data_IF_180188047399
#
_entry.id   IF_180188047399
#
_cell.length_a   1.000
_cell.length_b   1.000
_cell.length_c   1.000
_cell.angle_alpha   90.00
_cell.angle_beta   90.00
_cell.angle_gamma   90.00
#
_symmetry.space_group_name_H-M   'P 1'
#
loop_
_entity.id
_entity.type
_entity.pdbx_description
1 polymer ?
#
# COMPACT_ATOMS: atom_id res chain seq x y z
N UNK A 1 -0.96 -33.26 0.25
CA UNK A 1 -2.19 -32.96 0.92
C UNK A 1 -1.81 -31.77 1.14
N UNK A 2 -2.80 -30.85 0.71
CA UNK A 2 -3.31 -29.34 0.39
C UNK A 2 -3.53 -28.81 2.04
N UNK A 3 -2.63 -28.58 2.99
CA UNK A 3 -2.66 -27.39 4.12
C UNK A 3 -3.42 -26.31 3.79
N UNK A 4 -4.97 -26.72 3.76
CA UNK A 4 -5.54 -24.74 3.37
C UNK A 4 -5.35 -24.24 4.66
N UNK A 5 -4.50 -23.21 4.05
CA UNK A 5 -3.39 -22.33 4.58
C UNK A 5 -4.66 -21.75 5.69
N UNK A 6 -4.67 -21.02 6.90
CA UNK A 6 -5.20 -20.76 7.99
C UNK A 6 -5.38 -19.20 7.62
N UNK A 7 -6.56 -18.64 7.44
CA UNK A 7 -6.49 -17.21 6.99
C UNK A 7 -5.99 -16.69 8.00
N UNK A 8 -5.65 -15.29 7.16
CA UNK A 8 -5.23 -14.14 8.10
C UNK A 8 -6.18 -13.39 9.07
N UNK A 9 -5.20 -13.06 10.39
CA UNK A 9 -6.46 -12.07 11.30
C UNK A 9 -7.43 -11.17 10.44
N UNK A 10 -6.22 -10.15 9.48
CA UNK A 10 -7.28 -9.72 8.59
C UNK A 10 -8.25 -9.88 7.24
N UNK A 11 -7.60 -11.01 7.48
CA UNK A 11 -9.12 -11.67 6.56
C UNK A 11 -10.03 -12.40 7.14
N UNK A 12 -9.82 -13.10 8.31
CA UNK A 12 -10.85 -13.30 9.65
C UNK A 12 -11.82 -12.13 9.99
N UNK A 13 -11.19 -11.09 10.22
CA UNK A 13 -11.90 -9.74 10.47
C UNK A 13 -12.61 -9.09 9.10
N UNK A 14 -12.14 -9.38 7.73
CA UNK A 14 -13.32 -8.71 6.76
C UNK A 14 -14.02 -9.87 6.44
N UNK A 15 -13.85 -10.51 6.46
CA UNK A 15 -15.30 -12.08 6.56
C UNK A 15 -16.27 -11.39 8.02
N UNK A 16 -16.45 -10.87 9.18
CA UNK A 16 -16.52 -10.61 9.81
C UNK A 16 -17.72 -8.92 9.04
N UNK A 17 -17.40 -7.92 8.32
CA UNK A 17 -17.92 -7.26 7.40
C UNK A 17 -19.06 -8.09 6.55
N UNK A 18 -19.36 -9.56 6.16
CA UNK A 18 -19.99 -9.72 5.35
C UNK A 18 -21.29 -9.97 5.58
N UNK A 19 -21.21 -10.19 7.48
CA UNK A 19 -22.85 -10.40 7.51
C UNK A 19 -23.44 -9.05 7.54
N UNK A 20 -22.75 -7.61 7.29
CA UNK A 20 -23.94 -6.65 7.30
C UNK A 20 -24.04 -6.44 5.48
N UNK A 21 -25.44 -6.41 5.29
CA UNK A 21 -25.92 -5.89 3.59
C UNK A 21 -25.75 -4.22 3.37
N UNK A 22 -24.39 -3.84 3.33
CA UNK A 22 -23.62 -2.68 3.00
C UNK A 22 -23.74 -1.97 1.75
N UNK A 23 -24.17 -0.73 1.50
CA UNK A 23 -24.88 0.02 0.18
C UNK A 23 -23.24 0.19 -0.52
N UNK A 24 -23.53 0.18 -1.76
CA UNK A 24 -22.35 0.36 -2.17
C UNK A 24 -21.36 1.76 -2.30
N UNK A 25 -21.87 2.76 -1.75
CA UNK A 25 -21.69 3.55 -0.90
C UNK A 25 -20.35 3.61 -0.06
N UNK A 26 -21.06 2.82 0.90
CA UNK A 26 -20.83 2.10 2.61
C UNK A 26 -19.51 1.53 1.65
N UNK A 27 -19.63 0.16 0.87
CA UNK A 27 -18.52 -0.13 0.50
C UNK A 27 -17.29 0.53 -0.08
N UNK A 28 -17.39 1.70 -1.21
CA UNK A 28 -16.68 2.64 -1.81
C UNK A 28 -15.85 3.12 -0.46
N UNK A 29 -16.87 3.79 0.60
CA UNK A 29 -16.07 4.44 1.89
C UNK A 29 -15.04 3.52 3.05
N UNK A 30 -15.31 2.42 2.84
CA UNK A 30 -14.69 1.02 3.47
C UNK A 30 -13.02 1.30 2.66
N UNK A 31 -13.38 0.79 1.36
CA UNK A 31 -12.27 0.72 0.34
C UNK A 31 -11.03 2.01 0.82
N UNK A 32 -11.77 3.44 0.78
CA UNK A 32 -10.91 4.31 0.73
C UNK A 32 -10.86 4.63 1.87
N UNK A 33 -11.07 4.30 3.07
CA UNK A 33 -10.40 3.81 4.34
C UNK A 33 -8.96 3.22 4.29
N UNK A 34 -9.02 1.98 3.94
CA UNK A 34 -8.03 0.96 3.78
C UNK A 34 -6.79 1.97 2.53
N UNK A 35 -7.13 2.14 1.74
CA UNK A 35 -6.47 2.88 1.02
C UNK A 35 -5.75 4.36 1.69
N UNK A 36 -5.98 5.10 2.24
CA UNK A 36 -5.84 6.37 3.29
C UNK A 36 -4.92 5.64 3.93
N UNK A 37 -4.75 4.54 4.36
CA UNK A 37 -4.10 3.77 5.23
C UNK A 37 -2.95 3.06 5.02
N UNK A 38 -2.94 2.61 4.11
CA UNK A 38 -1.74 1.88 3.45
C UNK A 38 -1.43 3.20 2.66
N UNK A 39 -1.81 4.29 1.67
CA UNK A 39 -0.46 5.04 1.21
C UNK A 39 -0.04 6.19 2.76
N UNK A 40 -0.58 6.47 3.88
CA UNK A 40 -0.12 7.00 4.60
C UNK A 40 1.36 6.12 5.62
N UNK A 41 0.65 4.21 5.46
CA UNK A 41 2.19 3.74 6.01
C UNK A 41 3.13 3.78 4.49
N UNK A 42 3.18 3.97 3.33
CA UNK A 42 4.02 4.14 2.08
C UNK A 42 4.54 5.55 2.61
N UNK A 43 3.82 6.54 2.55
CA UNK A 43 4.47 7.81 2.53
C UNK A 43 5.63 7.81 4.35
N UNK A 44 5.18 7.04 5.41
CA UNK A 44 5.82 7.11 6.29
C UNK A 44 7.24 6.25 5.80
N UNK A 45 7.00 5.24 5.31
CA UNK A 45 8.04 4.26 5.25
C UNK A 45 8.90 4.98 4.52
N UNK A 46 8.77 5.62 3.22
CA UNK A 46 9.65 6.22 2.36
C UNK A 46 10.73 7.22 3.47
N UNK A 47 9.90 8.32 3.97
CA UNK A 47 10.23 9.38 4.55
C UNK A 47 11.27 8.32 5.80
N UNK A 48 10.98 7.48 6.47
CA UNK A 48 12.22 7.04 7.21
C UNK A 48 13.16 6.54 6.54
N UNK A 49 13.35 5.82 5.26
CA UNK A 49 14.37 5.40 4.47
C UNK A 49 15.12 6.61 3.94
N UNK A 50 14.33 7.80 3.74
CA UNK A 50 15.02 9.48 2.81
C UNK A 50 16.04 9.45 4.24
N UNK A 51 15.54 9.41 5.57
CA UNK A 51 16.50 9.92 6.40
C UNK A 51 17.00 8.86 7.06
N UNK A 52 16.78 7.35 7.14
CA UNK A 52 18.20 6.31 7.26
C UNK A 52 19.27 6.68 6.36
N UNK A 53 18.92 6.90 5.32
CA UNK A 53 19.91 6.96 4.02
C UNK A 53 20.52 8.61 4.23
N UNK A 54 20.28 9.19 4.65
CA UNK A 54 20.68 10.69 4.80
C UNK A 54 20.11 11.31 2.81
N UNK A 55 19.32 11.08 2.52
CA UNK A 55 18.83 11.62 1.36
C UNK A 55 18.42 12.86 1.32
N UNK A 56 18.64 13.74 0.44
CA UNK A 56 17.72 15.18 1.01
C UNK A 56 17.47 15.20 -0.78
N UNK A 57 16.93 16.26 -1.15
CA UNK A 57 16.10 16.85 -2.25
C UNK A 57 17.37 16.47 -3.87
N UNK A 58 18.68 16.65 -3.24
CA UNK A 58 19.38 15.99 -4.43
C UNK A 58 19.17 14.69 -4.61
N UNK A 59 18.98 13.68 -4.03
CA UNK A 59 18.49 12.34 -4.19
C UNK A 59 17.22 12.70 -5.46
N UNK A 60 16.14 13.07 -4.93
CA UNK A 60 14.86 13.07 -5.79
C UNK A 60 15.08 14.01 -7.63
N UNK A 61 16.24 14.48 -7.36
CA UNK A 61 16.65 14.97 -8.91
C UNK A 61 17.72 14.23 -9.46
N UNK A 62 18.25 13.91 -9.22
CA UNK A 62 18.98 12.65 -9.39
C UNK A 62 17.94 11.40 -10.11
N UNK A 63 16.86 11.10 -9.35
CA UNK A 63 16.26 9.73 -9.91
C UNK A 63 15.16 11.07 -11.31
N UNK A 64 14.66 11.93 -11.08
CA UNK A 64 14.11 12.91 -11.85
C UNK A 64 14.97 12.69 -13.58
N UNK A 65 15.97 13.17 -13.14
CA UNK A 65 17.32 12.74 -14.45
C UNK A 65 17.59 11.51 -14.96
N UNK A 66 17.14 10.37 -13.92
CA UNK A 66 17.23 8.73 -14.55
C UNK A 66 16.46 8.60 -15.73
N UNK A 67 17.21 7.35 -16.75
CA UNK A 67 16.19 7.06 -18.02
C UNK A 67 16.22 5.37 -17.28
N UNK A 68 15.68 5.26 -16.25
CA UNK A 68 15.29 3.58 -16.15
C UNK A 68 14.18 3.06 -16.84
N UNK A 69 14.10 3.67 -18.13
CA UNK A 69 13.60 2.66 -19.27
C UNK A 69 14.19 1.57 -19.98
N UNK A 70 13.39 0.76 -20.41
CA UNK A 70 13.66 -0.58 -21.33
C UNK A 70 14.12 0.02 -22.01
N UNK A 71 15.26 0.16 -22.46
CA UNK A 71 16.13 0.26 -23.64
C UNK A 71 15.66 -0.89 -25.26
N UNK A 72 15.19 -0.13 -25.97
CA UNK A 72 14.86 -0.77 -27.36
C UNK A 72 16.19 -0.95 -28.10
N UNK A 73 16.48 -1.76 -28.76
CA UNK A 73 17.63 -1.93 -29.79
C UNK A 73 16.62 -2.21 -30.96
#
# INVERSE_FOLDING_TARGET
MNAAKKLTNLQIELLEVFKYDLSEKQIKEIKNLLVEYFSKKVTEGIDEHFEDKQWGPEKIEEWAKEHMRTKYN
#
